data_IF_166978758533
#
_entry.id   IF_166978758533
#
_cell.length_a   1.000
_cell.length_b   1.000
_cell.length_c   1.000
_cell.angle_alpha   90.00
_cell.angle_beta   90.00
_cell.angle_gamma   90.00
#
_symmetry.space_group_name_H-M   'P 1'
#
loop_
_entity.id
_entity.type
_entity.pdbx_description
1 polymer ?
#
# COMPACT_ATOMS: atom_id res chain seq x y z
N UNK A 1 7.71 8.69 -13.86
CA UNK A 1 7.96 7.35 -14.55
C UNK A 1 7.79 6.65 -13.44
N UNK A 2 6.45 5.60 -13.44
CA UNK A 2 6.43 4.63 -12.62
C UNK A 2 7.44 3.52 -12.37
N UNK A 3 8.07 3.15 -11.25
CA UNK A 3 9.09 2.37 -10.89
C UNK A 3 8.77 1.22 -10.44
N UNK A 4 8.80 0.01 -11.45
CA UNK A 4 7.99 -1.01 -11.55
C UNK A 4 8.86 -1.78 -10.32
N UNK A 5 10.08 -2.47 -10.14
CA UNK A 5 11.11 -3.00 -9.14
C UNK A 5 10.53 -2.16 -7.51
N UNK A 6 10.24 -1.07 -7.58
CA UNK A 6 9.64 -0.53 -6.16
C UNK A 6 7.85 -1.10 -5.63
N UNK A 7 7.29 -0.78 -6.89
CA UNK A 7 5.84 -1.99 -6.64
C UNK A 7 6.06 -3.64 -6.19
N UNK A 8 6.72 -4.19 -7.03
CA UNK A 8 7.21 -5.41 -7.22
C UNK A 8 8.01 -5.77 -6.10
N UNK A 9 8.50 -4.56 -5.20
CA UNK A 9 9.07 -4.78 -3.69
C UNK A 9 7.89 -4.89 -2.53
N UNK A 10 6.99 -3.36 -2.83
CA UNK A 10 5.92 -3.62 -2.07
C UNK A 10 4.58 -4.78 -2.16
N UNK A 11 4.20 -5.63 -3.20
CA UNK A 11 3.92 -6.71 -3.29
C UNK A 11 4.25 -7.88 -2.56
N UNK A 12 5.77 -8.12 -2.95
CA UNK A 12 6.46 -9.07 -2.21
C UNK A 12 6.56 -8.73 -0.45
N UNK A 13 6.57 -7.35 -0.14
CA UNK A 13 6.71 -6.83 1.30
C UNK A 13 5.15 -7.37 2.13
N UNK A 14 4.18 -7.24 0.80
CA UNK A 14 2.67 -7.23 1.69
C UNK A 14 2.72 -9.27 1.63
N UNK A 15 3.06 -9.62 1.13
CA UNK A 15 3.10 -10.91 0.57
C UNK A 15 3.97 -11.61 1.86
N UNK A 16 4.86 -10.72 2.41
CA UNK A 16 6.13 -11.57 4.10
C UNK A 16 7.08 -11.88 3.10
N UNK A 17 7.35 -11.75 1.84
CA UNK A 17 8.52 -12.18 1.76
C UNK A 17 9.77 -11.74 2.06
N UNK A 18 9.70 -10.62 2.53
CA UNK A 18 10.66 -9.64 2.28
C UNK A 18 10.93 -9.76 3.86
N UNK A 19 12.77 -10.14 4.51
CA UNK A 19 13.05 -9.85 5.52
C UNK A 19 12.57 -8.59 6.12
N UNK A 20 13.11 -7.60 5.77
CA UNK A 20 13.20 -6.43 6.50
C UNK A 20 11.10 -5.47 7.12
N UNK A 21 10.64 -6.84 6.63
CA UNK A 21 8.71 -6.52 6.58
C UNK A 21 8.34 -7.73 6.95
N UNK A 22 8.73 -8.48 7.82
CA UNK A 22 8.25 -9.88 7.53
C UNK A 22 7.47 -9.93 8.65
N UNK A 23 7.74 -8.76 9.60
CA UNK A 23 6.86 -8.83 10.72
C UNK A 23 5.89 -7.35 10.50
N UNK A 24 5.36 -7.69 9.76
CA UNK A 24 4.41 -6.26 8.80
C UNK A 24 3.58 -6.92 7.82
N UNK A 25 1.91 -6.72 8.61
CA UNK A 25 0.67 -7.33 7.74
C UNK A 25 0.42 -6.24 7.16
N UNK A 26 -0.72 -5.86 6.00
CA UNK A 26 -1.41 -5.37 5.83
C UNK A 26 -2.84 -5.03 6.18
N UNK A 27 -3.03 -3.67 5.98
CA UNK A 27 -4.29 -3.04 5.97
C UNK A 27 -4.43 -1.62 5.68
N UNK A 28 -5.28 -1.66 4.62
CA UNK A 28 -5.28 -0.69 3.82
C UNK A 28 -5.99 0.71 4.42
N UNK A 29 -6.18 0.67 5.72
CA UNK A 29 -6.59 1.99 6.83
C UNK A 29 -5.81 2.66 7.62
N UNK A 30 -4.47 2.56 7.39
CA UNK A 30 -3.79 2.80 8.18
C UNK A 30 -2.06 2.71 7.47
N UNK A 31 -1.38 3.60 7.86
CA UNK A 31 -0.10 3.80 7.29
C UNK A 31 1.23 2.81 7.54
N UNK A 32 1.54 2.73 9.24
CA UNK A 32 2.44 1.87 10.00
C UNK A 32 1.36 1.87 11.51
N UNK A 33 1.23 1.16 12.25
CA UNK A 33 0.41 0.99 13.36
C UNK A 33 0.85 -0.54 13.90
N UNK A 34 0.72 -0.74 14.84
CA UNK A 34 1.03 -2.21 15.68
C UNK A 34 -0.72 -2.74 15.85
N UNK A 35 -0.91 -3.72 15.60
CA UNK A 35 -2.17 -4.30 15.55
C UNK A 35 -2.89 -4.46 17.12
N UNK A 36 -2.61 -4.91 17.57
CA UNK A 36 -2.90 -4.29 19.81
C UNK A 36 -4.14 -2.85 19.71
N UNK A 37 -3.59 -2.06 18.80
CA UNK A 37 -4.69 -0.92 18.90
C UNK A 37 -5.85 -1.55 18.08
N UNK A 38 -6.36 -2.44 18.11
CA UNK A 38 -7.31 -2.86 17.43
C UNK A 38 -7.26 -2.99 16.02
N UNK A 39 -6.29 -2.79 14.86
CA UNK A 39 -6.19 -2.55 13.91
C UNK A 39 -5.92 -4.19 13.34
N UNK A 40 -7.10 -4.86 12.26
CA UNK A 40 -6.83 -6.54 12.04
C UNK A 40 -5.53 -6.11 11.04
N UNK A 41 -4.88 -6.99 10.81
CA UNK A 41 -4.07 -7.88 9.99
C UNK A 41 -5.00 -8.62 8.96
N UNK A 42 -4.84 -8.08 7.68
CA UNK A 42 -6.07 -8.88 7.20
C UNK A 42 -4.98 -9.45 5.60
N UNK A 43 -3.53 -9.42 6.04
CA UNK A 43 -2.61 -10.85 5.17
C UNK A 43 -2.60 -11.87 5.51
N UNK A 44 -3.92 -12.43 6.84
CA UNK A 44 -3.69 -13.50 7.21
C UNK A 44 -2.38 -13.97 7.97
N UNK A 45 -1.52 -13.52 8.49
CA UNK A 45 -0.16 -13.62 9.23
C UNK A 45 -0.62 -13.66 10.70
N UNK A 46 -1.21 -12.56 11.39
CA UNK A 46 -1.47 -12.55 12.31
C UNK A 46 -0.35 -11.51 13.20
N UNK A 47 0.03 -10.88 12.25
CA UNK A 47 1.77 -10.35 12.33
C UNK A 47 1.58 -8.91 13.80
N UNK A 48 2.57 -8.56 14.31
CA UNK A 48 1.70 -7.49 15.65
C UNK A 48 2.14 -6.26 15.07
N UNK A 49 1.99 -5.85 13.81
CA UNK A 49 2.18 -4.80 13.02
C UNK A 49 1.27 -5.00 11.68
N UNK A 50 0.75 -3.86 11.12
CA UNK A 50 -0.10 -3.34 9.70
C UNK A 50 0.52 -2.37 9.10
N UNK A 51 0.28 -2.26 7.83
CA UNK A 51 0.30 -1.04 7.13
C UNK A 51 -0.46 -1.11 5.78
N UNK A 52 -0.78 0.15 5.21
CA UNK A 52 -0.92 0.40 3.58
C UNK A 52 -0.07 0.08 2.78
N UNK A 53 -0.15 0.37 1.60
CA UNK A 53 0.42 0.62 0.06
C UNK A 53 1.48 1.64 0.72
N UNK A 54 1.12 2.26 1.13
CA UNK A 54 2.22 3.57 1.43
C UNK A 54 2.85 3.89 2.38
N UNK A 55 2.47 3.12 3.78
CA UNK A 55 3.44 2.72 4.35
C UNK A 55 4.95 1.68 4.49
N UNK A 56 4.27 0.47 3.89
CA UNK A 56 4.77 -0.59 3.47
C UNK A 56 6.02 -0.09 2.33
N UNK A 57 5.69 0.47 1.05
CA UNK A 57 7.01 2.08 0.36
C UNK A 57 7.50 2.65 1.09
N UNK A 58 7.03 3.21 1.92
CA UNK A 58 7.72 4.13 3.10
C UNK A 58 9.20 3.36 3.97
N UNK A 59 8.48 2.31 4.12
CA UNK A 59 9.66 1.44 5.13
C UNK A 59 10.55 0.78 4.45
N UNK A 60 9.96 0.52 3.57
CA UNK A 60 10.74 -0.27 1.98
C UNK A 60 12.21 0.78 1.73
N UNK A 61 11.69 2.22 1.51
CA UNK A 61 12.14 3.76 1.11
C UNK A 61 13.47 3.61 2.38
N UNK A 62 12.84 4.04 3.21
CA UNK A 62 13.74 4.71 4.92
C UNK A 62 14.29 3.73 5.34
N UNK A 63 13.96 2.73 5.24
CA UNK A 63 14.48 1.56 6.05
C UNK A 63 14.63 1.51 7.83
N UNK A 64 13.66 2.63 8.03
CA UNK A 64 13.16 2.58 9.90
C UNK A 64 12.61 1.59 10.36
N UNK A 65 12.73 1.52 11.49
CA UNK A 65 11.90 0.94 12.59
C UNK A 65 10.37 1.15 12.06
N UNK A 66 9.47 0.29 12.25
CA UNK A 66 7.95 0.65 12.64
C UNK A 66 7.62 1.31 13.50
N UNK A 67 8.12 1.36 14.94
CA UNK A 67 8.29 1.81 15.72
C UNK A 67 8.39 4.09 15.49
N UNK A 68 9.23 4.16 14.90
CA UNK A 68 9.29 5.35 14.07
C UNK A 68 8.25 5.71 13.04
N UNK A 69 8.24 4.51 12.07
CA UNK A 69 7.06 5.02 11.06
C UNK A 69 5.96 5.36 11.58
N UNK A 70 5.20 5.33 12.89
CA UNK A 70 3.89 4.93 13.17
C UNK A 70 4.39 6.67 14.13
N UNK A 71 5.00 7.57 14.02
CA UNK A 71 5.55 8.64 14.66
C UNK A 71 5.37 9.67 13.78
N UNK A 72 5.63 9.38 12.48
CA UNK A 72 5.84 10.26 10.91
C UNK A 72 4.66 11.11 10.53
N UNK A 73 4.61 11.96 9.86
CA UNK A 73 3.58 12.40 9.45
C UNK A 73 2.70 12.08 8.45
N UNK A 74 1.82 11.77 8.12
CA UNK A 74 1.05 11.39 6.51
C UNK A 74 1.38 11.33 5.57
N UNK A 75 1.31 13.06 5.56
CA UNK A 75 1.95 13.63 4.08
C UNK A 75 3.67 13.58 4.03
N UNK A 76 4.16 13.59 4.65
CA UNK A 76 5.47 12.66 4.76
C UNK A 76 5.87 11.09 3.87
N UNK A 77 4.75 10.41 4.66
CA UNK A 77 4.92 8.95 4.31
C UNK A 77 4.31 8.90 2.70
N UNK A 78 2.92 9.55 2.67
CA UNK A 78 2.43 9.61 1.53
C UNK A 78 3.73 10.02 0.08
N UNK A 79 4.34 11.47 0.94
CA UNK A 79 5.27 11.81 -0.62
C UNK A 79 6.18 11.14 -1.08
N UNK A 80 6.76 10.35 0.65
CA UNK A 80 7.97 9.36 0.31
C UNK A 80 7.37 8.21 -0.68
N UNK A 81 6.61 7.29 -0.11
CA UNK A 81 5.79 6.25 -0.96
C UNK A 81 5.24 6.71 -2.59
N UNK A 82 5.09 7.92 -2.95
CA UNK A 82 4.86 8.31 -3.94
C UNK A 82 6.01 8.06 -4.88
N UNK A 83 7.29 9.14 -3.78
CA UNK A 83 8.29 8.69 -5.10
C UNK A 83 8.94 7.66 -4.87
N UNK A 84 8.96 6.73 -3.97
CA UNK A 84 9.64 5.02 -4.17
C UNK A 84 8.97 4.69 -5.04
N UNK A 85 7.79 4.57 -5.36
CA UNK A 85 7.03 3.91 -6.36
C UNK A 85 6.81 4.52 -7.89
N UNK A 86 7.48 5.58 -7.58
CA UNK A 86 7.48 6.87 -9.35
C UNK A 86 5.94 6.65 -9.89
N UNK A 87 5.20 7.22 -9.02
CA UNK A 87 3.73 7.50 -9.32
C UNK A 87 3.67 9.52 -9.36
N UNK A 88 2.47 9.67 -10.33
CA UNK A 88 2.04 10.78 -10.54
C UNK A 88 1.04 10.88 -9.47
N UNK A 89 1.20 12.41 -9.32
CA UNK A 89 0.08 13.08 -8.62
C UNK A 89 -1.37 12.28 -8.75
N UNK A 90 -1.81 12.15 -9.80
CA UNK A 90 -2.84 11.43 -10.34
C UNK A 90 -2.57 9.79 -9.59
N UNK A 91 -1.98 9.25 -9.84
CA UNK A 91 -1.96 7.77 -9.44
C UNK A 91 -1.47 7.57 -8.41
N UNK A 92 -1.14 8.42 -7.45
CA UNK A 92 -0.79 8.25 -5.98
C UNK A 92 -2.20 8.73 -5.41
N UNK A 93 -2.98 9.62 -5.64
CA UNK A 93 -4.23 9.98 -5.34
C UNK A 93 -5.21 8.73 -5.33
N UNK A 94 -5.27 8.12 -6.80
CA UNK A 94 -5.97 7.39 -7.20
C UNK A 94 -5.64 5.78 -6.38
N UNK A 95 -4.12 5.72 -5.71
CA UNK A 95 -4.16 4.23 -5.25
C UNK A 95 -3.84 4.32 -3.67
N UNK A 96 -4.11 5.44 -3.15
CA UNK A 96 -4.03 6.06 -1.64
C UNK A 96 -5.44 6.31 -1.32
N UNK A 97 -6.49 7.18 -2.24
CA UNK A 97 -7.54 7.94 -1.74
C UNK A 97 -8.93 7.49 -2.42
N UNK A 98 -8.64 7.35 -3.65
CA UNK A 98 -9.89 6.98 -4.61
C UNK A 98 -10.53 6.05 -4.81
N UNK A 99 -11.05 5.56 -3.41
CA UNK A 99 -11.44 4.23 -3.43
C UNK A 99 -13.33 4.42 -4.08
N UNK A 100 -13.29 3.44 -4.62
CA UNK A 100 -15.20 3.52 -4.88
C UNK A 100 -15.84 2.90 -4.11
N UNK A 101 -17.04 3.92 -4.30
CA UNK A 101 -18.02 3.99 -3.37
C UNK A 101 -18.66 2.83 -2.59
N UNK A 102 -18.92 2.34 -1.74
CA UNK A 102 -18.59 1.29 -0.90
C UNK A 102 -18.08 0.18 -0.50
N UNK A 103 -16.73 0.96 -0.22
CA UNK A 103 -15.51 0.17 -0.08
C UNK A 103 -15.42 1.12 1.36
N UNK A 104 -14.76 -0.13 2.00
CA UNK A 104 -13.76 0.58 3.29
C UNK A 104 -12.51 -0.06 3.02
N UNK A 105 -11.85 1.16 2.92
CA UNK A 105 -10.26 0.83 3.10
C UNK A 105 -10.15 -0.82 3.87
N UNK A 106 -10.43 -0.15 5.22
CA UNK A 106 -10.09 -1.32 6.46
C UNK A 106 -10.53 -3.09 6.27
N UNK A 107 -11.12 -2.68 4.98
CA UNK A 107 -11.66 -4.20 4.43
C UNK A 107 -11.24 -5.01 3.27
N UNK A 108 -10.30 -4.22 2.63
CA UNK A 108 -9.69 -4.65 1.19
C UNK A 108 -8.78 -5.59 1.44
N UNK A 109 -9.19 -6.68 0.61
CA UNK A 109 -8.49 -8.21 1.02
C UNK A 109 -7.15 -7.80 0.38
N UNK A 110 -6.01 -8.29 1.11
CA UNK A 110 -4.59 -8.77 0.30
C UNK A 110 -4.36 -9.19 -0.77
N UNK A 111 -5.24 -9.74 -1.52
CA UNK A 111 -4.65 -10.66 -3.02
C UNK A 111 -5.84 -9.33 -4.05
N UNK A 112 -6.67 -8.74 -3.39
CA UNK A 112 -7.15 -7.73 -4.33
C UNK A 112 -6.30 -6.80 -4.56
N UNK A 113 -5.43 -6.51 -3.10
CA UNK A 113 -4.53 -4.84 -3.25
C UNK A 113 -3.22 -5.62 -4.52
N UNK A 114 -3.25 -6.87 -3.83
CA UNK A 114 -1.86 -7.49 -4.87
C UNK A 114 -2.20 -7.17 -6.67
N UNK A 115 -3.15 -7.69 -6.76
CA UNK A 115 -4.06 -7.37 -8.29
C UNK A 115 -4.12 -6.35 -9.06
N UNK A 116 -4.75 -5.18 -7.94
CA UNK A 116 -4.59 -3.75 -8.46
C UNK A 116 -3.02 -3.37 -8.99
N UNK A 117 -1.69 -3.67 -7.63
CA UNK A 117 -0.33 -3.31 -8.27
C UNK A 117 -0.51 -3.53 -9.48
N UNK A 118 -0.51 -4.89 -9.70
CA UNK A 118 -0.16 -6.10 -10.77
C UNK A 118 -0.76 -5.84 -12.02
N UNK A 119 -1.92 -4.85 -12.01
CA UNK A 119 -2.58 -3.84 -13.09
C UNK A 119 -2.09 -2.83 -13.11
N UNK A 120 -1.20 -2.13 -12.17
CA UNK A 120 -0.72 -0.62 -12.23
C UNK A 120 0.37 -0.97 -13.40
N UNK A 121 1.18 -1.92 -12.96
CA UNK A 121 2.86 -1.95 -13.58
C UNK A 121 2.09 -2.58 -14.92
N UNK A 122 0.90 -3.46 -15.18
CA UNK A 122 1.02 -3.38 -16.19
C UNK A 122 0.45 -2.78 -17.73
N UNK A 123 -0.37 -1.28 -16.85
CA UNK A 123 -1.40 -0.69 -17.86
C UNK A 123 -1.03 0.69 -17.62
N UNK A 124 -0.01 0.66 -16.45
CA UNK A 124 0.14 2.51 -16.20
C UNK A 124 -0.97 2.97 -15.53
N UNK A 125 -2.35 2.45 -14.61
CA UNK A 125 -3.57 3.20 -14.45
C UNK A 125 -3.57 2.37 -13.22
N UNK A 126 -4.37 2.66 -12.06
CA UNK A 126 -4.51 2.65 -10.62
C UNK A 126 -6.41 2.15 -11.07
N UNK A 127 -6.77 0.94 -11.77
CA UNK A 127 -7.98 0.38 -11.62
C UNK A 127 -8.74 -0.57 -10.09
N UNK A 128 -8.88 -0.51 -9.30
CA UNK A 128 -9.77 -1.31 -8.24
C UNK A 128 -10.59 -2.58 -8.84
N UNK A 129 -10.93 -2.67 -9.71
CA UNK A 129 -12.19 -3.28 -10.27
C UNK A 129 -11.76 -3.40 -11.64
N UNK A 130 -12.33 -5.27 -12.34
CA UNK A 130 -12.15 -5.10 -13.54
C UNK A 130 -13.56 -4.61 -14.27
N UNK A 131 -12.99 -4.04 -15.50
CA UNK A 131 -13.95 -3.11 -16.54
C UNK A 131 -13.86 -1.89 -16.06
N UNK A 132 -13.11 -1.20 -15.16
CA UNK A 132 -12.84 0.08 -15.46
C UNK A 132 -11.89 0.78 -16.63
N UNK A 133 -12.92 0.48 -17.09
CA UNK A 133 -12.90 1.36 -18.70
C UNK A 133 -12.47 2.86 -18.63
N UNK A 134 -11.40 3.33 -18.15
CA UNK A 134 -11.38 4.99 -18.64
C UNK A 134 -11.98 5.63 -19.58
N UNK A 135 -13.33 6.18 -19.36
CA UNK A 135 -14.31 6.93 -20.20
C UNK A 135 -13.76 8.12 -19.09
N UNK A 136 -13.11 9.06 -19.74
CA UNK A 136 -12.69 10.19 -18.97
C UNK A 136 -14.09 10.76 -19.26
N UNK A 137 -14.90 11.48 -18.60
CA UNK A 137 -16.11 12.20 -18.37
C UNK A 137 -15.67 13.50 -18.91
#
# INVERSE_FOLDING_TARGET
>A
MMNVPAIQRVIASIKGELPETQDLGFNMGVYVYPTELGLPDHSGRNLPWVACVGGHAYVLETGCPFEQATQEDPDEIEHVAQLYLGLSDEQADALFFDLPVGLSLEWIPVDHMIEVLERLIQTGDVLWFEGESHIAA
#
